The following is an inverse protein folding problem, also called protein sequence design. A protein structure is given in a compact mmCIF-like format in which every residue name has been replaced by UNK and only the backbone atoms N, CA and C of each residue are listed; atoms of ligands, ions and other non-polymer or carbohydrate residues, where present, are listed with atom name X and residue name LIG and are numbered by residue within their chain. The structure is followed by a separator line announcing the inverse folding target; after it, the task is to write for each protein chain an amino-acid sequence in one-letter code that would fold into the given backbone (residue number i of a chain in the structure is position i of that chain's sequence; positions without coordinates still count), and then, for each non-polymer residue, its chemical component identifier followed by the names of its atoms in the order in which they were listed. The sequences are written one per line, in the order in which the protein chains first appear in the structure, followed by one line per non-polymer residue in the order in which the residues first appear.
data_IF_830836566473
#
_entry.id   IF_830836566473
#
_cell.length_a   1.000
_cell.length_b   1.000
_cell.length_c   1.000
_cell.angle_alpha   90.00
_cell.angle_beta   90.00
_cell.angle_gamma   90.00
#
_symmetry.space_group_name_H-M   'P 1'
#
loop_
_entity.id
_entity.type
_entity.pdbx_description
1 polymer ?
#
# COMPACT_ATOMS: atom_id res chain seq x y z
N UNK A 1 -15.14 -9.49 21.33
CA UNK A 1 -16.33 -9.30 19.87
C UNK A 1 -15.04 -8.77 18.89
N UNK A 2 -15.06 -7.63 18.49
CA UNK A 2 -15.08 -6.61 17.29
C UNK A 2 -13.50 -6.75 17.74
N UNK A 3 -12.44 -6.87 18.21
CA UNK A 3 -11.11 -6.45 19.10
C UNK A 3 -10.62 -8.18 18.28
N UNK A 4 -10.84 -9.01 18.72
CA UNK A 4 -10.37 -10.27 18.22
C UNK A 4 -10.33 -10.63 16.77
N UNK A 5 -11.43 -10.28 16.02
CA UNK A 5 -11.85 -10.41 14.43
C UNK A 5 -10.36 -9.24 13.77
N UNK A 6 -10.59 -8.08 14.40
CA UNK A 6 -9.21 -7.25 13.63
C UNK A 6 -7.90 -7.90 14.05
N UNK A 7 -7.84 -8.59 14.82
CA UNK A 7 -6.38 -9.69 15.07
C UNK A 7 -6.10 -10.41 14.38
N UNK A 8 -6.68 -11.54 13.99
CA UNK A 8 -7.55 -12.55 13.01
C UNK A 8 -7.06 -11.70 11.66
N UNK A 9 -7.57 -11.15 11.44
CA UNK A 9 -7.70 -10.22 10.04
C UNK A 9 -5.59 -9.60 9.47
N UNK A 10 -5.60 -8.88 10.60
CA UNK A 10 -4.23 -8.47 11.03
C UNK A 10 -3.18 -9.81 10.89
N UNK A 11 -3.62 -10.69 11.56
CA UNK A 11 -2.56 -11.90 11.32
C UNK A 11 -2.46 -12.47 10.12
N UNK A 12 -3.62 -12.63 9.65
CA UNK A 12 -3.76 -13.54 8.43
C UNK A 12 -2.78 -12.45 6.90
N UNK A 13 -3.09 -11.35 6.74
CA UNK A 13 -2.85 -10.33 6.05
C UNK A 13 -0.77 -10.02 6.40
N UNK A 14 -0.80 -10.49 7.44
CA UNK A 14 0.74 -10.33 7.77
C UNK A 14 1.51 -11.47 7.42
N UNK A 15 0.91 -12.75 7.57
CA UNK A 15 1.61 -14.29 6.70
C UNK A 15 1.26 -14.43 5.30
N UNK A 16 0.34 -13.56 4.71
CA UNK A 16 0.27 -13.87 3.23
C UNK A 16 1.01 -12.71 2.45
N UNK A 17 1.57 -11.33 3.15
CA UNK A 17 2.13 -10.55 2.27
C UNK A 17 3.47 -10.18 2.52
N UNK A 18 4.39 -10.40 3.45
CA UNK A 18 5.97 -10.63 4.21
C UNK A 18 5.89 -8.77 3.58
N UNK A 19 4.93 -8.17 4.27
CA UNK A 19 5.22 -6.59 4.97
C UNK A 19 5.96 -6.86 6.26
N UNK A 20 6.74 -5.91 6.42
CA UNK A 20 7.92 -6.26 7.57
C UNK A 20 7.13 -5.27 8.69
N UNK A 21 6.48 -6.39 9.78
CA UNK A 21 5.61 -5.99 10.86
C UNK A 21 4.08 -5.01 10.86
N UNK A 22 3.39 -5.50 11.72
CA UNK A 22 1.59 -5.12 12.13
C UNK A 22 2.11 -3.34 12.12
N UNK A 23 2.84 -2.41 11.90
CA UNK A 23 3.04 -1.56 12.36
C UNK A 23 2.54 -0.46 11.22
N UNK A 24 2.54 -1.20 9.86
CA UNK A 24 2.13 -0.52 8.79
C UNK A 24 0.41 -0.72 8.80
N UNK A 25 0.07 -1.39 9.43
CA UNK A 25 -1.48 -1.57 9.08
C UNK A 25 -2.00 -0.54 9.91
N UNK A 26 -2.08 0.66 8.73
CA UNK A 26 -3.06 2.25 9.74
C UNK A 26 -3.77 2.98 8.50
N UNK A 27 -4.39 3.48 8.75
CA UNK A 27 -5.27 4.78 8.40
C UNK A 27 -4.23 5.25 7.51
N UNK A 28 -2.77 6.07 7.72
CA UNK A 28 -1.90 6.70 7.43
C UNK A 28 -1.09 6.01 6.22
N UNK A 29 -1.32 4.54 6.21
CA UNK A 29 -0.41 3.78 5.88
C UNK A 29 -0.42 2.93 4.99
N UNK A 30 -2.27 2.25 4.70
CA UNK A 30 -2.84 1.14 4.16
C UNK A 30 -3.74 2.34 3.63
N UNK A 31 -4.58 1.95 2.32
CA UNK A 31 -5.24 2.03 1.58
C UNK A 31 -5.98 1.34 0.47
N UNK A 32 -7.23 1.07 1.04
CA UNK A 32 -7.82 0.35 0.42
C UNK A 32 -9.15 0.77 -0.85
N UNK A 33 -9.20 1.07 -2.07
CA UNK A 33 -9.99 2.06 -2.31
C UNK A 33 -10.70 0.84 -3.06
N UNK A 34 -10.76 -0.31 -3.46
CA UNK A 34 -11.42 -0.99 -3.93
C UNK A 34 -11.15 -2.79 -2.98
N UNK A 35 -12.02 -3.63 -3.24
CA UNK A 35 -12.54 -5.20 -3.04
C UNK A 35 -10.60 -5.90 -3.75
N UNK A 36 -10.58 -5.32 -4.97
CA UNK A 36 -9.49 -6.00 -5.42
C UNK A 36 -8.63 -5.83 -4.96
N UNK A 37 -7.81 -4.38 -5.02
CA UNK A 37 -6.35 -3.71 -4.86
C UNK A 37 -6.23 -3.43 -3.40
N UNK A 38 -5.04 -3.72 -2.75
CA UNK A 38 -4.70 -3.47 -1.39
C UNK A 38 -3.33 -2.49 -1.69
N UNK A 39 -3.10 -1.23 -1.03
CA UNK A 39 -1.88 -0.09 -1.48
C UNK A 39 -1.40 0.09 0.41
N UNK A 40 0.14 -1.04 0.25
CA UNK A 40 0.40 -0.26 2.00
C UNK A 40 1.96 0.76 1.45
N UNK A 41 1.92 1.58 2.04
CA UNK A 41 2.94 2.35 2.47
C UNK A 41 4.14 1.92 3.09
N UNK A 42 4.99 1.47 2.81
CA UNK A 42 6.33 1.17 3.87
C UNK A 42 7.40 1.97 4.16
N UNK A 43 7.91 2.73 5.08
CA UNK A 43 9.53 3.23 5.04
C UNK A 43 10.17 2.69 5.48
N UNK A 44 11.19 1.79 4.95
CA UNK A 44 12.43 1.06 5.02
C UNK A 44 13.57 2.17 5.28
N UNK A 45 14.30 2.03 6.54
CA UNK A 45 15.20 3.39 6.53
C UNK A 45 14.80 4.98 5.71
N UNK A 46 15.67 5.17 5.27
CA UNK A 46 15.01 6.57 3.93
C UNK A 46 14.22 6.36 3.02
N UNK A 47 14.26 5.15 2.55
CA UNK A 47 13.05 4.99 1.49
C UNK A 47 11.73 4.31 1.92
N UNK A 48 11.44 5.23 1.31
CA UNK A 48 9.28 4.48 1.11
C UNK A 48 9.22 3.72 -0.37
N UNK A 49 8.51 2.77 0.42
CA UNK A 49 8.07 1.36 -0.84
C UNK A 49 6.62 1.79 -0.68
N UNK A 50 5.48 1.70 -1.83
CA UNK A 50 4.13 1.55 -2.18
C UNK A 50 4.26 0.07 -2.52
N UNK A 51 3.81 -0.80 -1.73
CA UNK A 51 3.35 -2.15 -1.84
C UNK A 51 1.68 -2.67 -2.41
N UNK A 52 1.58 -3.16 -3.33
CA UNK A 52 0.37 -2.93 -4.00
C UNK A 52 -0.30 -4.48 -4.07
N UNK A 53 -1.06 -5.30 -3.70
CA UNK A 53 -1.80 -6.42 -3.06
C UNK A 53 -2.73 -6.54 -3.89
N UNK A 54 -2.62 -7.63 -4.98
CA UNK A 54 -3.82 -7.97 -5.83
C UNK A 54 -4.66 -9.01 -4.53
N UNK A 55 -5.76 -8.83 -4.47
CA UNK A 55 -6.72 -10.19 -3.74
C UNK A 55 -6.67 -10.86 -4.30
N UNK A 56 -6.95 -11.47 -5.63
CA UNK A 56 -6.75 -12.56 -6.68
C UNK A 56 -5.82 -13.36 -6.65
N UNK A 57 -4.25 -12.18 -6.18
CA UNK A 57 -2.98 -13.26 -6.18
C UNK A 57 -2.63 -12.65 -5.12
N UNK A 58 -2.85 -12.42 -3.29
CA UNK A 58 -1.98 -11.91 -2.29
C UNK A 58 -0.41 -12.35 -2.30
N UNK A 59 -0.60 -13.67 -2.54
CA UNK A 59 0.95 -14.16 -2.34
C UNK A 59 1.91 -13.24 -3.45
N UNK A 60 1.58 -12.85 -4.45
CA UNK A 60 2.49 -12.04 -4.88
C UNK A 60 2.62 -10.24 -4.85
N UNK A 61 2.45 -10.00 -4.15
CA UNK A 61 2.77 -8.29 -3.93
C UNK A 61 4.20 -7.85 -4.71
N UNK A 62 3.47 -6.38 -5.30
CA UNK A 62 4.23 -5.51 -6.28
C UNK A 62 5.17 -4.66 -5.38
N UNK A 63 5.99 -4.92 -4.98
CA UNK A 63 7.19 -3.88 -4.32
C UNK A 63 7.78 -2.88 -5.06
N UNK A 64 7.18 -2.08 -4.79
CA UNK A 64 8.16 -0.66 -5.65
C UNK A 64 8.87 0.53 -4.99
N UNK A 65 10.13 0.85 -5.13
CA UNK A 65 10.62 2.27 -4.81
C UNK A 65 9.56 3.15 -5.21
N UNK A 66 8.95 4.29 -3.88
CA UNK A 66 8.62 5.83 -4.79
C UNK A 66 8.10 6.13 -3.31
N UNK A 67 8.96 7.65 -3.78
CA UNK A 67 8.69 8.98 -2.77
C UNK A 67 7.94 9.31 -3.13
N UNK A 68 6.54 8.86 -2.04
CA UNK A 68 5.22 9.81 -2.35
C UNK A 68 4.40 9.80 -0.67
N UNK A 69 3.55 11.11 -0.24
CA UNK A 69 3.14 11.31 1.03
C UNK A 69 1.58 10.72 0.61
N UNK A 70 0.89 10.47 -0.57
CA UNK A 70 -0.04 9.61 -0.75
C UNK A 70 0.37 8.88 -1.99
N UNK A 71 -0.75 7.63 -2.06
CA UNK A 71 -0.87 6.78 -2.75
C UNK A 71 -2.21 5.87 -3.16
N UNK A 72 -2.87 6.48 -4.51
CA UNK A 72 -4.23 5.74 -4.76
C UNK A 72 -4.06 4.94 -5.81
N UNK A 73 -4.49 4.03 -6.27
CA UNK A 73 -4.91 3.10 -7.21
C UNK A 73 -6.03 2.71 -8.04
N UNK A 74 -5.96 3.14 -9.24
CA UNK A 74 -7.53 2.64 -10.02
C UNK A 74 -7.11 0.91 -10.39
N UNK A 75 -8.26 -0.37 -9.86
CA UNK A 75 -7.68 -1.61 -10.01
C UNK A 75 -8.66 -1.59 -11.56
N UNK A 76 -9.38 -0.88 -11.94
CA UNK A 76 -9.66 -1.24 -13.43
C UNK A 76 -8.54 -1.28 -14.80
N UNK A 77 -7.85 -0.02 -14.38
CA UNK A 77 -7.13 0.60 -15.72
C UNK A 77 -5.32 0.12 -14.50
N UNK A 78 -5.21 -0.39 -13.87
CA UNK A 78 -4.08 -0.66 -13.23
C UNK A 78 -2.71 0.58 -12.95
N UNK A 79 -2.95 1.80 -12.69
CA UNK A 79 -2.71 2.90 -12.57
C UNK A 79 -2.46 3.11 -11.37
N UNK A 80 -1.58 3.72 -10.70
CA UNK A 80 -1.20 4.38 -9.28
C UNK A 80 -1.11 5.94 -9.58
N UNK A 81 -1.85 6.55 -8.55
CA UNK A 81 -1.28 8.34 -8.51
C UNK A 81 -0.64 8.90 -7.08
N UNK A 82 0.25 8.94 -6.89
CA UNK A 82 1.05 9.55 -6.58
C UNK A 82 1.21 11.06 -5.79
N UNK A 83 1.25 11.03 -4.80
CA UNK A 83 1.57 12.68 -4.53
C UNK A 83 2.57 13.10 -3.74
N UNK A 84 3.39 13.82 -4.08
CA UNK A 84 4.37 14.19 -3.16
C UNK A 84 5.18 15.63 -3.30
N UNK A 85 5.70 15.92 -2.22
CA UNK A 85 6.23 17.38 -1.70
C UNK A 85 7.90 16.84 -2.13
N UNK A 86 8.22 17.74 -3.27
CA UNK A 86 9.97 17.89 -3.05
C UNK A 86 9.66 19.38 -3.21
N UNK A 87 10.66 20.04 -2.35
CA UNK A 87 11.07 21.77 -2.26
C UNK A 87 10.20 22.91 -2.07
N UNK A 88 8.92 22.39 -1.10
CA UNK A 88 7.80 23.13 -1.20
C UNK A 88 6.67 22.52 -2.20
N UNK A 89 6.86 22.30 -3.62
CA UNK A 89 6.26 21.74 -4.57
C UNK A 89 5.33 20.84 -4.25
N UNK A 90 4.70 20.08 -4.50
CA UNK A 90 3.47 19.43 -4.89
C UNK A 90 3.81 19.09 -6.07
N UNK A 91 4.13 17.81 -6.30
CA UNK A 91 4.19 16.86 -7.50
C UNK A 91 3.20 15.90 -7.41
N UNK A 92 2.14 15.79 -8.56
CA UNK A 92 1.32 14.87 -8.62
C UNK A 92 1.60 13.72 -10.07
N UNK A 93 1.44 12.33 -9.63
CA UNK A 93 2.06 11.49 -11.03
C UNK A 93 1.40 10.21 -11.23
N UNK A 94 1.00 10.06 -12.47
CA UNK A 94 0.06 8.83 -12.32
C UNK A 94 1.34 7.67 -13.30
N UNK A 95 1.27 6.52 -12.85
CA UNK A 95 2.51 6.01 -13.03
C UNK A 95 1.71 4.37 -13.28
N UNK A 96 1.88 3.68 -14.50
CA UNK A 96 1.15 2.49 -15.18
C UNK A 96 1.76 0.94 -14.41
N UNK A 97 1.07 0.24 -13.12
CA UNK A 97 1.25 -0.66 -12.68
C UNK A 97 1.67 -1.60 -14.11
N UNK A 98 2.73 -1.86 -14.51
CA UNK A 98 3.12 -2.70 -15.09
C UNK A 98 4.37 -3.83 -14.84
#
# INVERSE_FOLDING_TARGET
MVREQKEKEGESLERAINIGTVTNIGFCSLTMESDKLICVREKVNDTTFVIIIDMADPKNPIKRPFTADSANTNPTSKVIALKSKINNLVENKIISMK
#
